data_IF_899048056727
#
_entry.id   IF_899048056727
#
_cell.length_a   1.000
_cell.length_b   1.000
_cell.length_c   1.000
_cell.angle_alpha   90.00
_cell.angle_beta   90.00
_cell.angle_gamma   90.00
#
_symmetry.space_group_name_H-M   'P 1'
#
loop_
_entity.id
_entity.type
_entity.pdbx_description
1 polymer ?
#
# COMPACT_ATOMS: atom_id res chain seq x y z
N UNK A 1 13.64 1.74 0.93
CA UNK A 1 12.36 2.12 0.79
C UNK A 1 12.25 3.38 -0.04
N UNK A 2 10.79 3.72 -0.16
CA UNK A 2 10.66 4.82 -0.96
C UNK A 2 11.51 6.26 -0.25
N UNK A 3 11.87 7.44 -0.92
CA UNK A 3 12.25 8.35 -0.24
C UNK A 3 11.29 9.03 0.48
N UNK A 4 10.41 9.19 0.58
CA UNK A 4 9.08 9.99 1.23
C UNK A 4 9.61 8.81 3.01
N UNK A 5 9.87 7.95 3.16
CA UNK A 5 9.86 6.99 4.57
C UNK A 5 10.62 7.93 6.01
N UNK A 6 10.23 7.56 6.64
CA UNK A 6 10.61 8.65 8.03
C UNK A 6 11.34 7.69 8.80
N UNK A 7 11.71 6.74 8.78
CA UNK A 7 12.74 6.00 8.70
C UNK A 7 14.03 6.15 8.89
N UNK A 8 14.52 5.97 9.91
CA UNK A 8 16.26 6.51 10.11
C UNK A 8 17.01 5.27 9.64
N UNK A 9 16.84 3.64 9.75
CA UNK A 9 17.45 3.15 9.07
C UNK A 9 17.60 2.58 7.63
N UNK A 10 17.01 3.50 6.98
CA UNK A 10 17.36 3.16 5.25
C UNK A 10 19.15 3.19 4.67
N UNK A 11 19.42 2.41 3.73
CA UNK A 11 20.72 2.15 3.27
C UNK A 11 20.18 2.73 1.89
N UNK A 12 18.77 2.48 1.33
CA UNK A 12 19.22 3.61 -0.23
C UNK A 12 17.50 3.55 0.13
N UNK A 13 17.18 5.12 -0.46
CA UNK A 13 16.34 5.36 -0.42
C UNK A 13 15.98 5.42 -2.14
N UNK A 14 14.92 4.53 -2.65
CA UNK A 14 13.97 4.64 -3.87
C UNK A 14 13.19 5.91 -4.37
N UNK A 15 12.98 6.60 -5.61
CA UNK A 15 12.33 7.63 -5.96
C UNK A 15 11.52 6.95 -6.73
N UNK A 16 9.73 7.75 -6.91
CA UNK A 16 9.13 7.20 -7.70
C UNK A 16 9.41 7.11 -9.34
N UNK A 17 9.36 6.35 -9.84
CA UNK A 17 9.29 5.56 -11.05
C UNK A 17 10.75 5.01 -11.36
N UNK A 18 11.61 5.17 -10.03
CA UNK A 18 12.65 4.51 -10.53
C UNK A 18 12.82 3.13 -10.29
N UNK A 19 13.77 2.56 -11.40
CA UNK A 19 14.03 0.70 -11.93
C UNK A 19 15.41 0.56 -10.67
N UNK A 20 14.69 -0.63 -9.92
CA UNK A 20 15.81 -0.87 -8.89
C UNK A 20 15.90 -2.65 -9.66
N UNK A 21 17.30 -2.78 -9.73
CA UNK A 21 17.79 -4.34 -10.60
C UNK A 21 18.10 -4.83 -9.25
N UNK A 22 17.66 -5.80 -9.24
CA UNK A 22 18.44 -7.22 -8.35
C UNK A 22 19.14 -8.62 -9.08
N UNK A 23 20.15 -8.46 -9.68
CA UNK A 23 20.31 -9.81 -10.31
C UNK A 23 19.57 -9.71 -11.79
N UNK A 24 18.69 -10.60 -12.05
CA UNK A 24 17.89 -10.74 -13.01
C UNK A 24 16.50 -10.13 -12.68
N UNK A 25 16.16 -9.39 -11.20
CA UNK A 25 15.20 -8.95 -11.75
C UNK A 25 14.96 -7.61 -11.97
N UNK A 26 13.77 -7.24 -12.44
CA UNK A 26 13.86 -5.66 -12.73
C UNK A 26 12.34 -5.39 -11.61
N UNK A 27 12.18 -4.45 -10.61
CA UNK A 27 11.43 -3.75 -10.37
C UNK A 27 11.20 -2.19 -10.57
N UNK A 28 9.55 -1.54 -10.54
CA UNK A 28 10.17 -0.13 -10.88
C UNK A 28 9.22 0.22 -9.59
N UNK A 29 9.80 1.18 -9.21
CA UNK A 29 8.88 1.92 -7.77
C UNK A 29 8.11 2.30 -7.83
N UNK A 30 7.19 2.67 -7.63
CA UNK A 30 5.21 3.80 -7.62
C UNK A 30 4.93 4.15 -6.31
N UNK A 31 5.54 5.75 -5.97
CA UNK A 31 4.70 6.09 -4.98
C UNK A 31 3.45 6.07 -5.14
N UNK A 32 2.58 5.04 -4.28
CA UNK A 32 1.24 5.36 -4.22
C UNK A 32 0.84 5.44 -2.97
N UNK A 33 0.68 6.78 -2.40
CA UNK A 33 0.24 7.64 -1.05
C UNK A 33 -1.04 7.22 -0.55
N UNK A 34 -1.81 7.49 0.49
CA UNK A 34 -3.16 7.37 0.97
C UNK A 34 -3.32 6.32 1.84
N UNK A 35 -2.82 5.27 2.11
CA UNK A 35 -2.53 3.97 3.47
C UNK A 35 -1.62 4.90 4.67
N UNK A 36 -0.49 5.22 4.14
CA UNK A 36 0.31 6.33 4.31
C UNK A 36 1.19 7.27 3.45
N UNK A 37 1.69 8.47 3.92
CA UNK A 37 1.76 9.68 2.98
C UNK A 37 3.14 8.74 2.08
N UNK A 38 4.16 7.78 2.82
CA UNK A 38 4.92 7.29 2.38
C UNK A 38 5.18 5.75 1.98
N UNK A 39 3.21 5.22 1.14
CA UNK A 39 3.67 4.35 0.93
C UNK A 39 4.20 4.53 -0.51
N UNK A 40 4.38 2.83 -0.93
CA UNK A 40 4.87 2.62 -2.90
C UNK A 40 4.29 1.24 -2.45
N UNK A 41 4.50 0.86 -3.73
CA UNK A 41 3.88 -0.19 -4.63
C UNK A 41 5.27 -0.42 -5.76
N UNK A 42 5.30 -2.05 -6.09
CA UNK A 42 6.45 -2.14 -6.95
C UNK A 42 6.31 -3.03 -8.14
N UNK A 43 6.28 -2.57 -9.02
CA UNK A 43 5.64 -3.30 -10.37
C UNK A 43 6.95 -3.90 -11.03
N UNK A 44 6.25 -5.34 -11.64
CA UNK A 44 7.61 -6.53 -11.93
C UNK A 44 6.40 -5.99 -13.56
N UNK A 45 7.12 -7.39 -14.49
CA UNK A 45 6.76 -7.53 -15.46
C UNK A 45 5.30 -7.41 -15.59
N UNK A 46 4.81 -8.76 -14.95
CA UNK A 46 3.32 -9.20 -15.25
C UNK A 46 2.95 -8.86 -13.62
N UNK A 47 3.42 -8.13 -13.17
CA UNK A 47 2.45 -8.18 -11.15
C UNK A 47 3.12 -7.02 -10.40
N UNK A 48 2.19 -6.48 -9.72
CA UNK A 48 2.54 -5.25 -8.96
C UNK A 48 2.08 -6.06 -7.27
N UNK A 49 3.24 -5.28 -6.43
CA UNK A 49 2.89 -5.18 -5.13
C UNK A 49 2.65 -4.40 -4.56
N UNK A 50 1.23 -4.37 -3.92
CA UNK A 50 0.95 -3.35 -4.14
C UNK A 50 0.54 -2.82 -2.79
N UNK A 51 1.34 -3.38 -1.30
CA UNK A 51 1.28 -3.29 0.09
C UNK A 51 -0.06 -3.00 0.55
N UNK A 52 -0.44 -1.98 1.57
CA UNK A 52 -1.84 -1.75 1.95
C UNK A 52 -2.17 -0.91 1.35
N UNK A 53 -2.07 -0.04 -0.13
CA UNK A 53 -2.75 0.50 -1.17
C UNK A 53 -3.75 -0.17 -1.83
N UNK A 54 -4.11 -1.31 -2.54
CA UNK A 54 -4.61 -1.94 -2.77
C UNK A 54 -5.13 -3.15 -2.48
N UNK A 55 -5.86 -3.91 -1.57
CA UNK A 55 -6.23 -5.71 -0.97
C UNK A 55 -6.90 -5.88 -1.91
N UNK A 56 -6.94 -7.28 -1.46
CA UNK A 56 -8.52 -8.29 -2.43
C UNK A 56 -9.63 -7.91 -1.54
N UNK A 57 -10.23 -7.05 -2.52
CA UNK A 57 -11.75 -6.92 -2.25
C UNK A 57 -11.74 -5.67 -1.08
N UNK A 58 -11.15 -4.83 -1.23
CA UNK A 58 -10.45 -4.21 -0.23
C UNK A 58 -9.36 -2.82 -0.70
N UNK A 59 -9.06 -1.61 0.11
CA UNK A 59 -8.20 -1.04 0.08
C UNK A 59 -7.33 -1.24 1.90
N UNK A 60 -6.33 -0.52 2.21
CA UNK A 60 -5.78 -0.19 3.02
C UNK A 60 -6.48 0.87 3.97
N UNK A 61 -6.34 1.03 5.07
CA UNK A 61 -7.48 1.82 5.97
C UNK A 61 -6.42 3.33 5.45
N UNK A 62 -6.98 4.57 5.63
CA UNK A 62 -6.39 5.88 6.00
C UNK A 62 -6.40 6.95 6.58
N UNK A 63 -6.86 6.65 7.63
CA UNK A 63 -7.14 7.32 9.31
C UNK A 63 -6.15 7.12 10.19
N UNK A 64 -4.97 6.90 10.11
CA UNK A 64 -3.67 7.17 10.46
C UNK A 64 -2.30 6.90 9.39
N UNK A 65 -0.96 7.58 10.23
CA UNK A 65 0.48 7.85 9.69
C UNK A 65 0.70 8.15 8.29
N UNK A 66 -0.35 9.64 8.75
CA UNK A 66 -0.77 10.81 7.23
C UNK A 66 -1.43 10.06 6.26
N UNK A 67 -2.33 8.93 6.38
CA UNK A 67 -3.01 8.21 5.67
C UNK A 67 -4.37 10.08 5.02
N UNK A 68 -4.70 9.48 3.86
CA UNK A 68 -5.00 10.27 3.27
C UNK A 68 -6.16 9.44 1.81
N UNK A 69 -7.61 9.47 2.04
CA UNK A 69 -8.28 8.90 1.18
C UNK A 69 -8.19 9.56 -0.15
N UNK A 70 -7.94 10.70 -0.56
CA UNK A 70 -8.07 11.39 -1.86
C UNK A 70 -6.82 10.83 -2.97
N UNK A 71 -5.91 10.90 -1.63
CA UNK A 71 -3.94 10.39 -2.41
C UNK A 71 -4.54 9.15 -3.01
N UNK A 72 -5.53 8.20 -2.32
CA UNK A 72 -5.14 6.64 -2.39
C UNK A 72 -6.51 6.61 -2.96
N UNK A 73 -7.09 7.26 -3.54
CA UNK A 73 -7.90 7.75 -4.98
C UNK A 73 -7.23 7.44 -5.91
N UNK A 74 -6.38 8.12 -5.61
CA UNK A 74 -5.12 8.57 -6.98
C UNK A 74 -4.63 7.79 -7.07
N UNK A 75 -3.78 7.28 -6.58
CA UNK A 75 -2.55 6.12 -6.31
C UNK A 75 -3.60 4.74 -7.11
N UNK A 76 -4.85 4.57 -6.52
CA UNK A 76 -5.58 3.24 -7.16
C UNK A 76 -5.68 3.42 -8.52
N UNK A 77 -6.52 4.71 -8.51
CA UNK A 77 -7.50 4.94 -10.47
C UNK A 77 -6.08 5.37 -11.34
N UNK A 78 -5.59 6.28 -10.99
CA UNK A 78 -4.57 7.14 -12.14
C UNK A 78 -3.08 6.07 -11.91
N UNK A 79 -2.77 5.18 -11.62
CA UNK A 79 -1.51 4.54 -11.16
C UNK A 79 -1.95 3.29 -11.14
N UNK A 80 -2.35 2.30 -10.62
CA UNK A 80 -2.49 0.88 -10.38
C UNK A 80 -3.10 0.43 -11.33
N UNK A 81 -4.55 0.90 -11.34
CA UNK A 81 -5.43 0.86 -12.61
C UNK A 81 -5.54 0.88 -14.18
N UNK A 82 -4.14 1.83 -14.12
CA UNK A 82 -3.76 1.93 -15.51
C UNK A 82 -2.66 0.77 -15.68
N UNK A 83 -2.59 0.41 -15.14
CA UNK A 83 -1.68 -1.38 -15.29
C UNK A 83 -2.70 -2.55 -16.08
N UNK A 84 -1.88 -3.00 -16.92
CA UNK A 84 -2.29 -4.05 -17.80
C UNK A 84 -3.61 -4.95 -16.94
N UNK A 85 -4.77 -5.11 -17.47
CA UNK A 85 -6.11 -6.03 -17.11
C UNK A 85 -5.36 -7.06 -16.31
N UNK A 86 -4.61 -7.55 -17.35
CA UNK A 86 -4.83 -9.28 -16.80
C UNK A 86 -2.90 -9.32 -15.47
N UNK A 87 -2.25 -8.00 -15.15
CA UNK A 87 -1.41 -7.70 -14.13
C UNK A 87 -1.69 -8.30 -13.09
N UNK A 88 -1.06 -9.16 -12.45
CA UNK A 88 -1.33 -10.32 -10.89
C UNK A 88 -0.86 -8.88 -10.05
N UNK A 89 -2.04 -8.75 -9.10
CA UNK A 89 -1.65 -7.98 -7.93
C UNK A 89 -1.71 -9.10 -6.49
N UNK A 90 -0.70 -8.38 -5.69
CA UNK A 90 0.30 -8.97 -4.48
C UNK A 90 0.05 -7.96 -3.82
N UNK A 91 -1.06 -8.41 -2.64
CA UNK A 91 -0.94 -6.92 -1.30
C UNK A 91 -0.24 -7.38 -0.38
N UNK A 92 0.09 -6.68 0.87
CA UNK A 92 0.73 -7.35 1.99
C UNK A 92 -0.10 -8.06 2.94
N UNK A 93 -1.44 -7.98 3.29
CA UNK A 93 -2.60 -8.33 3.97
C UNK A 93 -3.80 -9.14 3.15
N UNK A 94 -4.19 -9.84 3.46
CA UNK A 94 -5.32 -10.18 3.22
C UNK A 94 -6.05 -10.83 4.33
N UNK A 95 -7.31 -11.35 4.59
CA UNK A 95 -7.92 -11.88 5.69
C UNK A 95 -9.01 -12.84 5.64
N UNK A 96 -9.17 -13.22 4.68
CA UNK A 96 -10.00 -14.01 3.63
C UNK A 96 -9.25 -15.49 3.09
N UNK A 97 -7.55 -15.63 3.44
CA UNK A 97 -6.76 -16.65 2.68
C UNK A 97 -6.37 -16.33 1.39
N UNK A 98 -6.67 -15.31 0.75
CA UNK A 98 -6.48 -15.07 -0.93
C UNK A 98 -4.94 -14.44 -0.81
N UNK A 99 -4.47 -15.04 -2.08
CA UNK A 99 -3.31 -14.59 -1.93
C UNK A 99 -2.31 -13.66 -3.20
N UNK A 100 -3.90 -13.76 -4.01
CA UNK A 100 -3.25 -12.88 -6.04
C UNK A 100 -4.92 -12.76 -6.22
N UNK A 101 -4.45 -11.76 -6.86
CA UNK A 101 -5.63 -11.25 -7.75
C UNK A 101 -5.12 -10.34 -8.75
N UNK A 102 -5.97 -9.92 -9.71
CA UNK A 102 -6.05 -8.93 -10.85
C UNK A 102 -5.99 -7.78 -11.15
N UNK A 103 -5.80 -6.95 -11.52
CA UNK A 103 -6.35 -5.21 -11.99
C UNK A 103 -8.06 -5.61 -12.42
N UNK A 104 -8.24 -6.32 -13.36
CA UNK A 104 -9.21 -6.18 -14.03
C UNK A 104 -10.74 -6.59 -12.59
N UNK A 105 -10.31 -8.03 -11.64
CA UNK A 105 -10.85 -8.45 -10.91
C UNK A 105 -10.96 -7.17 -9.67
N UNK A 106 -10.40 -6.48 -9.52
CA UNK A 106 -9.90 -5.07 -8.49
C UNK A 106 -10.61 -4.20 -9.03
N UNK A 107 -10.90 -3.81 -10.18
CA UNK A 107 -11.62 -2.74 -11.07
C UNK A 107 -13.65 -3.37 -10.53
N UNK A 108 -13.33 -4.59 -11.20
CA UNK A 108 -14.87 -5.21 -11.09
C UNK A 108 -15.46 -5.51 -9.66
N UNK A 109 -14.83 -5.90 -9.39
CA UNK A 109 -15.35 -6.47 -7.64
C UNK A 109 -14.89 -5.91 -6.22
N UNK A 110 -14.09 -4.64 -6.58
CA UNK A 110 -13.76 -4.60 -5.21
C UNK A 110 -14.91 -3.49 -4.65
N UNK A 111 -15.29 -3.75 -3.56
CA UNK A 111 -16.56 -2.82 -3.00
C UNK A 111 -16.55 -1.28 -2.96
N UNK A 112 -14.94 -1.19 -2.01
CA UNK A 112 -14.85 0.02 -1.87
C UNK A 112 -14.40 0.89 -3.29
N UNK A 113 -14.43 0.52 -4.64
CA UNK A 113 -14.19 1.18 -5.94
C UNK A 113 -14.64 1.04 -6.64
N UNK A 114 -16.04 0.93 -6.41
CA UNK A 114 -17.15 1.19 -7.57
C UNK A 114 -17.61 2.58 -6.60
N UNK A 115 -16.77 3.85 -7.24
CA UNK A 115 -16.79 5.20 -6.79
C UNK A 115 -16.47 5.85 -8.40
N UNK A 116 -17.20 7.20 -8.79
CA UNK A 116 -16.59 7.84 -9.76
C UNK A 116 -16.00 8.79 -9.10
N UNK A 117 -16.05 9.14 -8.21
CA UNK A 117 -15.10 10.22 -8.10
C UNK A 117 -14.37 10.30 -6.19
N UNK A 118 -13.17 11.12 -6.11
CA UNK A 118 -12.49 10.86 -5.23
C UNK A 118 -13.04 11.09 -3.87
N UNK A 119 -14.77 11.95 -3.96
CA UNK A 119 -15.23 12.55 -2.95
C UNK A 119 -16.48 11.09 -2.51
N UNK A 120 -16.80 10.46 -3.32
CA UNK A 120 -17.47 9.29 -2.96
C UNK A 120 -16.46 7.91 -1.99
N UNK A 121 -15.14 7.96 -3.20
CA UNK A 121 -14.22 7.41 -2.56
C UNK A 121 -13.94 8.20 -0.71
N UNK A 122 -13.65 8.66 -0.67
CA UNK A 122 -13.27 9.64 0.55
C UNK A 122 -14.48 9.16 1.98
N UNK A 123 -15.76 9.71 1.05
CA UNK A 123 -16.89 9.05 2.06
C UNK A 123 -17.12 8.06 2.30
N UNK A 124 -16.57 6.69 2.00
CA UNK A 124 -16.60 5.30 2.17
C UNK A 124 -15.75 5.19 3.40
N UNK A 125 -13.93 5.49 2.93
CA UNK A 125 -13.30 5.40 3.92
C UNK A 125 -13.60 5.80 4.83
N UNK A 126 -14.06 6.82 5.37
CA UNK A 126 -14.51 7.80 6.71
C UNK A 126 -15.45 7.30 7.37
N UNK A 127 -15.93 6.59 6.67
CA UNK A 127 -17.13 5.57 7.40
C UNK A 127 -16.40 4.00 7.93
N UNK A 128 -15.29 4.06 7.49
CA UNK A 128 -14.69 2.57 7.68
C UNK A 128 -14.96 2.39 9.42
N UNK A 129 -15.53 2.06 10.57
CA UNK A 129 -15.64 1.91 11.67
C UNK A 129 -14.44 0.56 12.13
N UNK A 130 -13.40 0.78 11.76
CA UNK A 130 -12.71 0.24 11.92
C UNK A 130 -11.62 -0.27 13.41
N UNK A 131 -11.61 -1.32 14.21
CA UNK A 131 -10.94 -0.80 15.20
C UNK A 131 -9.03 -0.66 15.29
N UNK A 132 -8.63 -0.52 16.08
CA UNK A 132 -7.38 0.46 16.22
C UNK A 132 -6.34 -1.07 15.78
N UNK A 133 -5.27 -0.96 15.09
CA UNK A 133 -4.44 -1.67 15.08
C UNK A 133 -3.79 -1.96 16.46
N UNK A 134 -3.59 -3.31 16.70
CA UNK A 134 -3.07 -4.14 17.73
C UNK A 134 -1.16 -3.25 18.03
N UNK A 135 -1.13 -2.77 19.68
CA UNK A 135 0.55 -3.08 19.30
C UNK A 135 0.98 -1.50 18.42
N UNK A 136 0.28 -0.77 17.93
CA UNK A 136 0.73 0.24 16.80
C UNK A 136 1.67 1.29 17.42
N UNK A 137 0.79 1.92 18.55
CA UNK A 137 2.14 2.53 19.39
C UNK A 137 3.56 2.20 19.50
N UNK A 138 3.47 0.52 19.84
CA UNK A 138 4.93 0.12 20.04
C UNK A 138 5.62 0.00 18.42
N UNK A 139 4.81 -0.51 17.86
CA UNK A 139 5.12 -1.12 16.73
C UNK A 139 5.88 -0.12 15.77
N UNK A 140 5.24 1.10 15.40
CA UNK A 140 5.02 2.61 14.73
C UNK A 140 6.85 2.86 14.95
N UNK A 141 6.73 3.21 15.98
CA UNK A 141 8.08 3.80 16.54
C UNK A 141 9.47 3.02 16.63
N UNK A 142 8.98 1.56 16.96
CA UNK A 142 10.19 0.84 16.39
C UNK A 142 10.62 0.02 15.06
N UNK A 143 9.77 0.03 14.53
CA UNK A 143 10.22 -0.09 13.00
C UNK A 143 10.53 0.99 12.52
N UNK A 144 10.64 2.28 12.63
CA UNK A 144 11.49 3.70 12.01
C UNK A 144 12.49 3.75 12.62
N UNK A 145 12.59 3.46 14.00
CA UNK A 145 14.01 3.08 14.44
C UNK A 145 15.24 1.75 14.06
N UNK A 146 14.28 0.51 13.46
CA UNK A 146 14.77 -0.16 13.41
C UNK A 146 15.04 -1.47 14.38
N UNK A 147 14.49 -1.22 15.20
CA UNK A 147 14.51 -1.98 16.91
C UNK A 147 13.96 -3.20 16.31
N UNK A 148 14.84 -4.00 17.22
CA UNK A 148 14.25 -5.66 17.03
C UNK A 148 13.45 -5.74 17.94
N UNK A 149 12.77 -7.43 18.34
CA UNK A 149 11.66 -6.98 19.19
C UNK A 149 11.92 -6.91 20.52
N UNK A 150 13.44 -7.51 21.03
CA UNK A 150 13.82 -7.32 22.12
C UNK A 150 13.76 -6.16 22.61
N UNK A 151 14.63 -5.02 21.48
CA UNK A 151 14.78 -3.53 22.37
C UNK A 151 13.31 -3.07 22.03
N UNK A 152 12.47 -3.35 21.48
CA UNK A 152 11.02 -2.91 21.23
C UNK A 152 10.08 -3.59 22.69
N UNK A 153 10.72 -4.45 23.37
CA UNK A 153 9.46 -5.30 24.87
C UNK A 153 8.79 -6.07 23.84
N UNK A 154 8.86 -6.84 22.73
CA UNK A 154 7.94 -7.05 22.28
C UNK A 154 8.39 -8.76 21.85
N UNK A 155 8.81 -9.21 22.95
CA UNK A 155 9.45 -10.74 23.45
C UNK A 155 8.37 -11.21 24.00
#
# INVERSE_FOLDING_TARGET
>A
MGEHSASEVIDIKVKDNEKIKIENLELISMHTPGHTDCSYSFLMKDRVFTGDTLLINGTGRTDFQNGNPIDQYHSIFERIFKLPKQTLVYPAHDYNGNKVTTIEEQKKNNPRLQVETPEQYAEIMNNLNLTNPKMMDIAVPANKKGMTLKEANLD
#
